data_IF_877898957212
#
_entry.id   IF_877898957212
#
_cell.length_a   1.000
_cell.length_b   1.000
_cell.length_c   1.000
_cell.angle_alpha   90.00
_cell.angle_beta   90.00
_cell.angle_gamma   90.00
#
_symmetry.space_group_name_H-M   'P 1'
#
loop_
_entity.id
_entity.type
_entity.pdbx_description
1 polymer ?
#
# COMPACT_ATOMS: atom_id res chain seq x y z
N UNK A 1 -9.71 5.98 -17.36
CA UNK A 1 -10.26 5.71 -16.50
C UNK A 1 -9.87 6.20 -15.12
N UNK A 2 -9.52 6.51 -14.18
CA UNK A 2 -8.58 7.41 -13.24
C UNK A 2 -8.38 6.43 -12.44
N UNK A 3 -6.80 6.52 -12.59
CA UNK A 3 -5.92 5.95 -11.92
C UNK A 3 -5.94 6.40 -10.51
N UNK A 4 -6.60 6.72 -9.55
CA UNK A 4 -6.52 7.15 -8.02
C UNK A 4 -5.49 6.66 -7.41
N UNK A 5 -5.57 7.40 -6.15
CA UNK A 5 -4.14 6.73 -5.29
C UNK A 5 -4.09 5.45 -5.15
N UNK A 6 -5.05 4.38 -5.53
CA UNK A 6 -5.49 3.34 -5.07
C UNK A 6 -4.20 2.75 -4.55
N UNK A 7 -2.49 2.18 -4.88
CA UNK A 7 -1.91 1.36 -4.32
C UNK A 7 -1.41 2.20 -3.09
N UNK A 8 -1.52 3.42 -3.15
CA UNK A 8 -1.20 4.02 -1.75
C UNK A 8 -2.05 3.89 -0.89
N UNK A 9 -3.55 3.76 -1.00
CA UNK A 9 -4.86 3.85 -0.13
C UNK A 9 -4.63 2.17 0.25
N UNK A 10 -4.11 1.41 -0.82
CA UNK A 10 -4.05 -0.10 -0.54
C UNK A 10 -2.96 -0.63 0.60
N UNK A 11 -2.26 0.46 0.48
CA UNK A 11 -0.69 -0.05 1.19
C UNK A 11 -1.00 0.09 2.58
N UNK A 12 -1.93 1.55 2.97
CA UNK A 12 -2.24 2.66 4.02
C UNK A 12 -3.29 1.58 4.84
N UNK A 13 -4.37 1.26 4.38
CA UNK A 13 -5.34 -0.17 4.70
C UNK A 13 -4.50 -1.45 5.49
N UNK A 14 -3.82 -2.24 4.41
CA UNK A 14 -3.19 -3.29 4.81
C UNK A 14 -2.40 -2.32 6.39
N UNK A 15 -1.59 -2.00 5.68
CA UNK A 15 -0.57 -1.24 6.88
C UNK A 15 -1.45 -1.31 8.32
N UNK A 16 -2.77 -0.43 8.47
CA UNK A 16 -3.37 -0.21 9.22
C UNK A 16 -4.36 -1.40 9.56
N UNK A 17 -4.74 -2.42 8.92
CA UNK A 17 -4.91 -3.89 9.24
C UNK A 17 -3.80 -4.70 9.64
N UNK A 18 -2.76 -4.84 9.43
CA UNK A 18 -1.42 -5.42 10.02
C UNK A 18 -1.43 -4.63 11.27
N UNK A 19 -1.40 -3.65 11.55
CA UNK A 19 -1.39 -2.82 13.37
C UNK A 19 -2.42 -3.08 14.46
N UNK A 20 -3.56 -2.88 13.70
CA UNK A 20 -5.29 -3.73 14.58
C UNK A 20 -4.86 -5.19 14.82
N UNK A 21 -3.88 -6.33 13.78
CA UNK A 21 -3.20 -7.16 14.27
C UNK A 21 -2.54 -7.51 15.17
N UNK A 22 -1.57 -6.55 15.50
CA UNK A 22 -0.61 -6.62 16.15
C UNK A 22 -0.57 -5.79 17.26
N UNK A 23 -2.08 -4.98 17.77
CA UNK A 23 -2.44 -4.41 19.04
C UNK A 23 -3.18 -5.74 19.56
N UNK A 24 -3.91 -6.64 19.06
CA UNK A 24 -5.05 -7.88 19.27
C UNK A 24 -3.44 -9.12 19.71
N UNK A 25 -2.27 -8.72 19.26
CA UNK A 25 -1.64 -9.89 19.60
C UNK A 25 -0.77 -9.34 20.99
N UNK A 26 -0.48 -8.21 20.86
CA UNK A 26 0.02 -7.76 22.25
C UNK A 26 -1.34 -7.97 23.69
N UNK A 27 -2.38 -7.66 23.10
CA UNK A 27 -3.24 -8.17 24.29
C UNK A 27 -3.04 -9.52 24.55
N UNK A 28 -3.34 -10.27 23.38
CA UNK A 28 -3.64 -11.71 23.88
C UNK A 28 -2.12 -12.42 24.17
N UNK A 29 -0.94 -11.69 23.80
CA UNK A 29 0.43 -11.72 24.89
C UNK A 29 0.19 -11.39 26.07
N UNK A 30 -0.04 -10.15 26.50
CA UNK A 30 -0.25 -9.77 27.99
C UNK A 30 -1.33 -11.24 28.58
N UNK A 31 -2.44 -11.13 28.40
CA UNK A 31 -3.49 -12.66 28.82
C UNK A 31 -2.73 -13.62 28.47
N UNK A 32 -1.93 -14.13 27.55
CA UNK A 32 -1.03 -15.49 27.71
C UNK A 32 0.22 -15.87 28.91
N UNK A 33 0.80 -14.52 29.06
CA UNK A 33 1.67 -13.91 30.02
C UNK A 33 1.47 -14.69 31.60
N UNK A 34 0.08 -14.35 31.92
CA UNK A 34 -0.48 -15.06 32.81
C UNK A 34 -0.63 -16.82 33.43
N UNK A 35 -0.41 -17.12 32.02
CA UNK A 35 -0.61 -19.04 31.92
C UNK A 35 0.23 -19.65 31.36
N UNK A 36 1.64 -19.22 31.74
CA UNK A 36 2.92 -20.24 31.90
C UNK A 36 3.41 -19.89 30.00
N UNK A 37 3.40 -19.33 29.24
CA UNK A 37 3.65 -19.12 27.63
C UNK A 37 5.28 -18.72 27.53
N UNK A 38 5.89 -19.93 26.91
CA UNK A 38 7.48 -19.76 26.71
C UNK A 38 7.72 -17.94 26.70
N UNK A 39 8.79 -17.74 26.85
CA UNK A 39 9.34 -16.52 26.87
C UNK A 39 10.19 -16.54 25.57
N UNK A 40 9.37 -15.41 24.70
CA UNK A 40 9.83 -14.69 23.47
C UNK A 40 9.17 -14.44 22.02
N UNK A 41 8.15 -16.11 22.25
CA UNK A 41 7.01 -15.86 21.51
C UNK A 41 6.12 -14.45 20.86
N UNK A 42 6.16 -14.18 21.80
CA UNK A 42 5.59 -12.38 22.22
C UNK A 42 6.26 -11.06 21.45
N UNK A 43 7.63 -11.35 21.59
CA UNK A 43 8.30 -10.40 21.39
C UNK A 43 8.72 -10.76 19.31
N UNK A 44 8.66 -11.75 19.26
CA UNK A 44 9.11 -12.58 17.28
C UNK A 44 7.60 -11.70 17.13
N UNK A 45 6.84 -11.64 17.08
CA UNK A 45 5.31 -11.73 16.65
C UNK A 45 5.15 -9.96 16.44
N UNK A 46 5.83 -9.41 17.50
CA UNK A 46 5.55 -8.20 17.75
C UNK A 46 6.15 -7.44 16.63
N UNK A 47 7.63 -8.04 16.28
CA UNK A 47 8.71 -7.44 15.42
C UNK A 47 8.07 -7.97 14.25
N UNK A 48 7.77 -8.94 14.13
CA UNK A 48 7.02 -9.46 13.12
C UNK A 48 5.96 -8.67 12.05
N UNK A 49 4.73 -8.34 13.07
CA UNK A 49 3.82 -7.32 12.75
C UNK A 49 4.55 -6.11 12.65
N UNK A 50 5.31 -5.47 13.20
CA UNK A 50 5.95 -4.42 12.82
C UNK A 50 6.67 -4.22 11.83
N UNK A 51 7.09 -5.02 11.21
CA UNK A 51 8.26 -5.23 9.92
C UNK A 51 6.98 -5.49 9.09
N UNK A 52 5.84 -6.18 8.75
CA UNK A 52 4.90 -6.70 7.61
C UNK A 52 4.22 -5.12 7.57
N UNK A 53 3.67 -4.33 8.96
CA UNK A 53 3.30 -2.93 8.31
C UNK A 53 3.91 -1.89 7.92
N UNK A 54 5.69 -2.21 7.96
CA UNK A 54 6.52 -1.06 7.45
C UNK A 54 6.62 -1.59 5.60
N UNK A 55 6.92 -2.70 5.39
CA UNK A 55 6.58 -3.61 4.36
C UNK A 55 5.86 -3.10 3.44
N UNK A 56 4.28 -3.48 4.10
CA UNK A 56 3.59 -2.78 3.24
C UNK A 56 3.13 -1.62 3.01
N UNK A 57 3.74 -0.51 3.63
CA UNK A 57 3.80 1.02 3.80
C UNK A 57 4.81 1.14 2.15
N UNK A 58 5.90 0.45 2.66
CA UNK A 58 7.07 1.10 1.27
C UNK A 58 6.21 0.27 -0.01
N UNK A 59 5.49 -0.83 -0.30
CA UNK A 59 4.90 -1.71 -1.12
C UNK A 59 4.30 -0.49 -1.54
N UNK A 60 2.99 -0.30 -1.00
CA UNK A 60 2.33 1.04 -1.11
C UNK A 60 2.30 2.40 -2.08
N UNK A 61 4.00 3.03 -1.33
CA UNK A 61 4.37 3.62 -2.26
C UNK A 61 5.14 3.37 -3.61
N UNK A 62 5.80 2.38 -3.58
CA UNK A 62 6.22 1.89 -4.71
C UNK A 62 5.38 1.80 -5.68
N UNK A 63 4.00 1.05 -5.56
CA UNK A 63 2.87 0.98 -6.31
C UNK A 63 2.32 2.02 -7.14
N UNK A 64 2.12 3.32 -6.26
CA UNK A 64 2.17 4.52 -6.55
C UNK A 64 3.15 5.41 -7.96
N UNK A 65 4.36 5.45 -7.62
CA UNK A 65 5.38 5.45 -8.28
C UNK A 65 5.39 4.55 -9.57
N UNK A 66 4.99 3.13 -10.00
CA UNK A 66 4.68 1.89 -10.51
C UNK A 66 3.64 3.02 -11.66
N UNK A 67 2.33 3.42 -11.01
CA UNK A 67 0.83 3.94 -11.53
C UNK A 67 1.54 4.82 -12.22
N UNK A 68 2.31 5.44 -11.92
CA UNK A 68 2.52 7.07 -12.70
C UNK A 68 3.72 7.10 -13.89
N UNK A 69 4.61 5.68 -13.78
CA UNK A 69 5.42 5.47 -14.58
C UNK A 69 4.87 4.92 -15.97
N UNK A 70 3.45 4.10 -15.12
CA UNK A 70 2.36 3.30 -16.41
C UNK A 70 1.91 4.61 -16.97
N UNK A 71 1.60 5.38 -16.35
CA UNK A 71 0.73 6.57 -17.30
C UNK A 71 1.73 7.44 -18.07
N UNK A 72 2.93 7.91 -17.88
CA UNK A 72 3.77 8.11 -18.65
C UNK A 72 3.86 7.33 -20.20
N UNK A 73 4.13 6.16 -19.94
CA UNK A 73 4.62 4.93 -20.98
C UNK A 73 3.58 5.26 -21.67
N UNK A 74 2.20 5.22 -20.96
CA UNK A 74 1.65 4.67 -21.90
C UNK A 74 0.67 6.08 -22.90
N UNK A 75 1.26 7.33 -22.98
CA UNK A 75 1.32 8.28 -24.40
C UNK A 75 0.02 8.24 -24.88
N UNK A 76 -1.18 8.54 -23.65
CA UNK A 76 -2.31 8.59 -24.65
C UNK A 76 -2.81 9.75 -25.24
N UNK A 77 -2.83 10.18 -26.50
CA UNK A 77 -2.87 11.68 -27.33
C UNK A 77 -3.79 12.47 -26.05
N UNK A 78 -3.60 13.52 -25.75
CA UNK A 78 -4.76 14.13 -25.02
C UNK A 78 -5.73 14.43 -25.69
N UNK A 79 -5.90 14.14 -27.33
CA UNK A 79 -7.27 14.82 -27.70
C UNK A 79 -7.07 13.57 -28.99
N UNK A 80 -8.30 13.25 -29.31
CA UNK A 80 -8.37 12.73 -30.58
C UNK A 80 -9.12 13.55 -31.64
N UNK A 81 -8.36 14.35 -32.43
CA UNK A 81 -9.02 15.06 -33.34
C UNK A 81 -9.84 14.00 -34.08
N UNK A 82 -11.55 14.73 -34.25
CA UNK A 82 -12.40 13.92 -34.93
C UNK A 82 -12.46 14.91 -36.37
N UNK A 83 -12.12 15.83 -36.37
CA UNK A 83 -12.11 17.06 -37.68
C UNK A 83 -11.48 18.50 -37.48
N UNK A 84 -10.66 18.50 -38.55
CA UNK A 84 -10.08 19.74 -38.64
C UNK A 84 -10.75 20.45 -39.72
N UNK A 85 -11.08 22.08 -39.88
CA UNK A 85 -11.60 23.22 -40.58
C UNK A 85 -10.72 24.33 -40.46
N UNK A 86 -10.03 24.84 -41.66
CA UNK A 86 -9.03 25.82 -41.73
C UNK A 86 -7.87 25.90 -40.41
N UNK A 87 -7.28 24.65 -40.66
CA UNK A 87 -5.69 24.55 -39.98
C UNK A 87 -4.69 24.42 -41.28
N UNK A 88 -4.18 25.55 -41.17
CA UNK A 88 -2.67 25.13 -42.68
C UNK A 88 -1.64 24.63 -41.73
N UNK A 89 -1.57 23.62 -42.49
CA UNK A 89 -0.34 22.21 -42.26
C UNK A 89 0.81 23.31 -42.03
N UNK A 90 1.60 23.40 -41.07
CA UNK A 90 2.82 23.68 -40.90
C UNK A 90 4.08 22.40 -41.17
#
# INVERSE_FOLDING_TARGET
>A
MSFSDLPLKLGIFMGGFAGVIGIILMIYTIISRAADTPSGYATIICVLCFMFAFLFLIVGIIGEYIAILFKEIKDRPIYIINTTRNLEKK
#
